data_IF_189105439494
#
_entry.id   IF_189105439494
#
_cell.length_a   1.000
_cell.length_b   1.000
_cell.length_c   1.000
_cell.angle_alpha   90.00
_cell.angle_beta   90.00
_cell.angle_gamma   90.00
#
_symmetry.space_group_name_H-M   'P 1'
#
loop_
_entity.id
_entity.type
_entity.pdbx_description
1 polymer ?
#
# COMPACT_ATOMS: atom_id res chain seq x y z
N UNK A 1 -2.21 -31.24 26.56
CA UNK A 1 -2.43 -30.37 27.38
C UNK A 1 -2.72 -28.80 27.59
N UNK A 2 -3.88 -28.56 27.08
CA UNK A 2 -4.47 -27.29 27.65
C UNK A 2 -3.71 -26.43 28.62
N UNK A 3 -3.00 -25.19 29.05
CA UNK A 3 -2.98 -24.95 29.64
C UNK A 3 -4.20 -24.11 30.62
N UNK A 4 -4.63 -24.07 31.61
CA UNK A 4 -5.59 -23.73 31.97
C UNK A 4 -5.63 -22.46 32.87
N UNK A 5 -5.66 -21.28 31.83
CA UNK A 5 -6.00 -20.21 32.20
C UNK A 5 -6.79 -19.39 32.42
N UNK A 6 -7.02 -18.78 33.57
CA UNK A 6 -8.44 -17.97 33.60
C UNK A 6 -8.77 -16.92 32.77
N UNK A 7 -10.32 -16.48 32.36
CA UNK A 7 -10.26 -15.52 31.62
C UNK A 7 -9.87 -14.09 32.16
N UNK A 8 -10.04 -13.74 33.46
CA UNK A 8 -9.58 -12.85 34.61
C UNK A 8 -7.88 -12.54 33.81
N UNK A 9 -7.36 -13.88 34.51
CA UNK A 9 -5.70 -13.40 34.37
C UNK A 9 -5.15 -13.26 32.67
N UNK A 10 -5.90 -14.27 31.60
CA UNK A 10 -5.82 -13.67 30.03
C UNK A 10 -5.90 -12.07 30.24
N UNK A 11 -7.14 -11.53 30.62
CA UNK A 11 -6.96 -10.11 30.45
C UNK A 11 -6.45 -9.01 31.01
N UNK A 12 -6.12 -9.41 32.32
CA UNK A 12 -5.65 -8.26 33.05
C UNK A 12 -3.98 -8.75 33.52
N UNK A 13 -3.45 -9.95 33.44
CA UNK A 13 -2.03 -9.90 33.45
C UNK A 13 -1.13 -10.71 32.39
N UNK A 14 -1.42 -11.08 31.43
CA UNK A 14 -0.76 -11.20 30.22
C UNK A 14 -0.14 -10.52 29.36
N UNK A 15 -0.12 -8.81 29.52
CA UNK A 15 0.27 -8.09 29.19
C UNK A 15 -0.55 -7.24 28.46
N UNK A 16 -0.22 -6.70 26.98
CA UNK A 16 -0.86 -5.93 26.31
C UNK A 16 -0.05 -5.79 24.53
N UNK A 17 -1.17 -5.80 23.48
CA UNK A 17 -0.72 -5.45 22.11
C UNK A 17 -1.47 -3.85 21.93
N UNK A 18 -0.07 -3.35 21.15
CA UNK A 18 -0.81 -2.12 20.68
C UNK A 18 -0.55 -1.75 19.16
N UNK A 19 -1.69 -1.83 18.24
CA UNK A 19 -1.16 -1.70 16.78
C UNK A 19 -1.18 -0.13 16.65
N UNK A 20 -0.75 0.21 15.63
CA UNK A 20 -1.20 2.22 15.22
C UNK A 20 -0.62 2.04 13.98
N UNK A 21 -1.48 2.74 12.85
CA UNK A 21 -1.46 2.83 11.37
C UNK A 21 -1.75 4.05 11.14
N UNK A 22 -0.68 4.60 10.51
CA UNK A 22 -0.40 5.88 9.87
C UNK A 22 -0.61 5.69 8.47
N UNK A 23 -1.33 6.66 7.61
CA UNK A 23 -2.07 6.65 6.31
C UNK A 23 -2.03 8.19 5.69
N UNK A 24 -0.54 8.61 5.02
CA UNK A 24 -0.73 9.77 4.48
C UNK A 24 -0.48 9.65 3.07
N UNK A 25 -1.94 10.64 2.17
CA UNK A 25 -1.95 10.72 0.70
C UNK A 25 -1.77 11.71 0.18
N UNK A 26 -0.79 12.40 -0.53
CA UNK A 26 -0.95 13.45 -1.34
C UNK A 26 -0.84 13.18 -2.63
N UNK A 27 -1.69 14.21 -3.19
CA UNK A 27 -1.65 14.75 -4.49
C UNK A 27 -2.15 16.39 -4.82
N UNK A 28 -1.10 16.37 -6.04
CA UNK A 28 -0.84 17.75 -6.16
C UNK A 28 -1.35 17.49 -8.33
N UNK A 29 -2.02 18.44 -8.85
CA UNK A 29 -2.31 18.50 -9.92
C UNK A 29 -2.07 19.96 -10.76
N UNK A 30 -1.80 20.04 -11.76
CA UNK A 30 -1.28 20.83 -12.66
C UNK A 30 -2.61 20.61 -13.97
N UNK A 31 -3.13 21.29 -14.06
CA UNK A 31 -4.29 21.51 -15.55
C UNK A 31 -3.70 23.02 -16.23
N UNK A 32 -3.23 22.73 -17.21
CA UNK A 32 -2.95 23.49 -18.46
C UNK A 32 -3.57 23.61 -19.43
N UNK A 33 -4.58 24.57 -20.01
CA UNK A 33 -5.35 25.13 -21.15
C UNK A 33 -4.18 25.56 -22.35
N UNK A 34 -3.68 24.81 -23.49
CA UNK A 34 -3.34 25.52 -24.43
C UNK A 34 -3.52 26.14 -25.94
N UNK A 35 -4.95 25.76 -25.39
CA UNK A 35 -6.21 26.73 -26.43
C UNK A 35 -5.91 27.33 -27.22
N UNK A 36 -4.87 28.60 -26.68
CA UNK A 36 -4.54 29.83 -27.29
C UNK A 36 -3.49 29.75 -28.21
N UNK A 37 -2.64 28.65 -27.93
CA UNK A 37 -1.55 28.30 -28.93
C UNK A 37 -1.96 27.55 -29.71
N UNK A 38 -2.04 26.17 -29.56
CA UNK A 38 -3.15 25.51 -30.48
C UNK A 38 -4.45 24.51 -30.49
N UNK A 39 -5.73 25.56 -30.48
CA UNK A 39 -6.93 25.23 -30.36
C UNK A 39 -7.44 23.62 -29.96
N UNK A 40 -8.05 22.93 -28.94
CA UNK A 40 -8.15 22.31 -28.36
C UNK A 40 -7.02 20.95 -27.94
N UNK A 41 -6.19 21.57 -27.40
CA UNK A 41 -4.38 21.07 -26.79
C UNK A 41 -4.95 21.54 -24.84
N UNK A 42 -4.78 20.84 -24.36
CA UNK A 42 -4.96 20.51 -22.90
C UNK A 42 -3.68 19.54 -22.43
N UNK A 43 -2.92 19.84 -21.36
CA UNK A 43 -1.87 19.18 -20.60
C UNK A 43 -2.51 19.21 -19.70
N UNK A 44 -2.36 17.94 -18.38
CA UNK A 44 -2.84 17.20 -17.43
C UNK A 44 -1.20 16.96 -17.01
N UNK A 45 -0.77 17.41 -15.80
CA UNK A 45 0.54 17.09 -14.65
C UNK A 45 0.06 16.64 -13.40
N UNK A 46 -0.20 15.09 -13.33
CA UNK A 46 -0.12 14.68 -11.44
C UNK A 46 0.94 14.00 -11.29
N UNK A 47 1.58 14.67 -10.02
CA UNK A 47 1.86 13.83 -9.04
C UNK A 47 1.19 13.44 -7.61
N UNK A 48 1.63 11.96 -7.14
CA UNK A 48 0.93 11.31 -6.08
C UNK A 48 1.79 10.94 -5.15
N UNK A 49 2.00 11.20 -4.00
CA UNK A 49 2.88 10.08 -3.09
C UNK A 49 1.86 9.60 -2.02
N UNK A 50 2.57 8.69 -1.82
CA UNK A 50 1.36 7.52 -0.80
C UNK A 50 2.20 7.14 0.13
N UNK A 51 2.32 6.97 1.69
CA UNK A 51 2.81 6.87 2.64
C UNK A 51 1.84 5.52 3.63
N UNK A 52 1.95 4.82 4.13
CA UNK A 52 1.86 3.53 4.86
C UNK A 52 2.85 3.57 6.13
N UNK A 53 2.31 3.99 7.35
CA UNK A 53 3.45 3.28 8.54
C UNK A 53 2.49 2.72 9.51
N UNK A 54 2.82 0.82 9.56
CA UNK A 54 2.24 0.45 10.40
C UNK A 54 3.26 0.11 11.59
N UNK A 55 2.81 0.26 12.68
CA UNK A 55 3.42 0.37 14.06
C UNK A 55 3.29 -1.22 15.29
N UNK A 56 3.68 -1.97 15.60
CA UNK A 56 3.11 -2.72 16.62
C UNK A 56 3.89 -2.79 17.51
N UNK A 57 3.28 -2.38 19.12
CA UNK A 57 3.77 -2.99 20.03
C UNK A 57 3.70 -4.14 20.70
N UNK A 58 4.16 -5.02 21.26
CA UNK A 58 3.73 -6.30 22.03
C UNK A 58 4.85 -6.62 23.57
N UNK A 59 4.06 -6.55 24.85
CA UNK A 59 4.71 -6.65 26.03
C UNK A 59 3.34 -7.71 26.43
N UNK A 60 4.49 -8.72 26.99
CA UNK A 60 3.67 -10.26 27.18
C UNK A 60 4.54 -10.74 28.45
N UNK A 61 3.79 -10.56 29.01
CA UNK A 61 3.92 -11.00 30.36
C UNK A 61 3.29 -12.60 31.08
N UNK A 62 3.74 -13.82 31.50
CA UNK A 62 2.84 -15.04 32.07
C UNK A 62 3.25 -15.24 33.75
N UNK A 63 2.41 -14.66 34.42
CA UNK A 63 1.94 -15.11 35.81
C UNK A 63 1.72 -16.60 36.27
N UNK A 64 2.69 -16.59 37.60
CA UNK A 64 2.64 -18.16 37.87
C UNK A 64 1.35 -18.20 38.01
N UNK A 65 0.97 -19.44 38.07
CA UNK A 65 -0.50 -19.86 37.98
C UNK A 65 -0.63 -21.37 39.13
N UNK A 66 -1.08 -21.26 39.99
CA UNK A 66 -1.47 -21.88 40.93
C UNK A 66 -2.96 -22.78 41.41
N UNK A 67 -2.93 -24.11 41.30
CA UNK A 67 -4.29 -24.62 41.88
C UNK A 67 -4.47 -25.17 43.03
N UNK A 68 -5.51 -25.16 43.82
CA UNK A 68 -5.27 -25.18 45.29
C UNK A 68 -5.89 -26.94 45.49
N UNK A 69 -5.19 -27.82 45.90
CA UNK A 69 -5.20 -29.44 46.07
C UNK A 69 -6.08 -29.91 47.14
N UNK A 70 -5.82 -28.60 48.53
CA UNK A 70 -6.76 -28.87 49.65
C UNK A 70 -6.27 -28.14 50.65
N UNK A 71 -6.95 -28.22 51.90
CA UNK A 71 -6.18 -27.18 53.18
C UNK A 71 -5.82 -27.75 53.62
N UNK A 72 -4.62 -27.35 54.37
CA UNK A 72 -3.84 -28.04 55.58
C UNK A 72 -4.29 -27.91 56.96
N UNK A 73 -4.25 -28.52 57.94
CA UNK A 73 -4.47 -28.78 59.27
C UNK A 73 -4.73 -27.14 59.77
N UNK A 74 -4.13 -26.20 59.74
CA UNK A 74 -3.71 -25.22 59.68
C UNK A 74 -5.13 -24.07 59.38
N UNK A 75 -5.44 -24.37 58.29
CA UNK A 75 -6.63 -24.04 57.51
C UNK A 75 -5.66 -22.99 56.51
N UNK A 76 -4.70 -23.05 56.08
CA UNK A 76 -3.89 -22.89 54.66
C UNK A 76 -4.04 -23.78 53.72
N UNK A 77 -4.19 -22.85 52.73
CA UNK A 77 -4.23 -23.49 51.23
C UNK A 77 -3.08 -24.09 51.05
N UNK A 78 -2.72 -25.42 50.18
CA UNK A 78 -1.92 -26.50 49.80
C UNK A 78 -2.19 -26.29 48.15
N UNK A 79 -1.18 -25.21 48.09
CA UNK A 79 -0.81 -24.90 46.36
C UNK A 79 -0.22 -25.62 45.43
N UNK A 80 -0.18 -26.05 44.38
CA UNK A 80 0.31 -26.62 43.22
C UNK A 80 0.95 -25.89 42.49
N UNK A 81 1.84 -25.04 41.78
CA UNK A 81 2.21 -24.47 40.94
C UNK A 81 1.42 -25.44 39.40
N UNK A 82 1.17 -24.58 38.51
CA UNK A 82 0.44 -25.49 37.43
C UNK A 82 1.00 -24.96 36.15
N UNK A 83 1.51 -23.18 36.18
CA UNK A 83 2.10 -22.74 35.42
C UNK A 83 3.25 -21.73 36.01
N UNK A 84 4.05 -21.90 35.11
CA UNK A 84 5.28 -21.45 36.05
C UNK A 84 5.45 -19.54 35.06
N UNK A 85 5.97 -18.73 36.14
CA UNK A 85 6.08 -17.11 35.81
C UNK A 85 7.34 -17.34 34.50
N UNK A 86 7.08 -16.50 33.64
CA UNK A 86 7.76 -15.92 32.73
C UNK A 86 8.39 -15.04 32.54
N UNK A 87 9.42 -14.03 32.28
CA UNK A 87 9.76 -12.49 32.70
C UNK A 87 8.82 -11.81 31.63
N UNK A 88 8.56 -10.82 31.66
CA UNK A 88 7.97 -10.08 31.17
C UNK A 88 8.93 -9.90 29.34
N UNK A 89 8.32 -10.29 28.50
CA UNK A 89 8.72 -9.80 27.12
C UNK A 89 8.89 -8.53 26.09
N UNK A 90 8.91 -8.00 25.65
CA UNK A 90 9.24 -6.67 24.91
C UNK A 90 9.34 -6.93 23.03
N UNK A 91 8.63 -6.89 22.40
CA UNK A 91 8.58 -6.88 21.05
C UNK A 91 8.01 -5.64 20.01
N UNK A 92 8.64 -5.55 19.21
CA UNK A 92 8.90 -4.22 18.35
C UNK A 92 8.70 -4.68 17.28
N UNK A 93 7.58 -4.56 16.24
CA UNK A 93 7.64 -4.54 14.77
C UNK A 93 7.44 -2.85 14.33
N UNK A 94 7.97 -2.62 12.59
CA UNK A 94 7.92 -2.12 11.98
C UNK A 94 7.74 -2.01 10.68
N UNK A 95 6.36 -1.70 10.17
CA UNK A 95 6.70 -1.67 8.45
C UNK A 95 6.05 -0.73 7.74
N UNK A 96 6.74 0.13 7.32
CA UNK A 96 6.84 1.34 5.94
C UNK A 96 6.14 0.51 4.02
N UNK A 97 5.12 1.52 4.19
CA UNK A 97 5.09 1.67 2.44
C UNK A 97 5.27 2.87 2.40
N UNK A 98 5.77 3.48 0.89
CA UNK A 98 5.79 4.44 0.46
C UNK A 98 5.81 4.21 -1.36
N UNK A 99 5.04 4.83 -1.85
CA UNK A 99 4.51 5.02 -3.04
C UNK A 99 5.01 6.18 -3.94
N UNK A 100 5.50 6.27 -4.84
CA UNK A 100 5.50 7.76 -5.85
C UNK A 100 4.55 7.13 -6.88
N UNK A 101 3.83 7.98 -7.71
CA UNK A 101 3.28 8.14 -8.60
C UNK A 101 3.66 9.60 -9.39
N UNK A 102 4.04 9.04 -10.55
CA UNK A 102 3.90 10.66 -12.10
C UNK A 102 2.86 10.39 -12.75
N UNK A 103 2.17 11.19 -13.53
CA UNK A 103 1.31 11.31 -14.21
C UNK A 103 1.56 12.16 -15.17
N UNK A 104 1.88 12.31 -16.65
CA UNK A 104 0.99 13.16 -17.62
C UNK A 104 0.18 13.02 -18.45
N UNK A 105 -1.17 13.91 -18.82
CA UNK A 105 -1.97 13.47 -19.88
C UNK A 105 -1.57 14.40 -21.02
N UNK A 106 -1.74 14.41 -22.13
CA UNK A 106 -1.89 15.15 -23.42
C UNK A 106 -3.02 14.91 -24.04
N UNK A 107 -3.83 16.21 -24.16
CA UNK A 107 -5.18 15.77 -24.87
C UNK A 107 -5.49 16.89 -25.63
N UNK A 108 -5.87 16.56 -27.00
CA UNK A 108 -6.16 17.59 -27.94
C UNK A 108 -7.27 17.27 -28.73
N UNK A 109 -8.33 17.55 -28.83
CA UNK A 109 -9.97 17.81 -29.33
C UNK A 109 -10.08 18.78 -30.53
N UNK A 110 -10.18 18.53 -31.55
CA UNK A 110 -11.05 19.54 -32.80
C UNK A 110 -11.65 18.98 -33.28
N UNK A 111 -12.49 19.85 -33.88
CA UNK A 111 -13.77 19.62 -34.83
C UNK A 111 -12.66 20.59 -36.00
N UNK A 112 -12.16 20.03 -37.41
CA UNK A 112 -12.52 21.22 -38.81
C UNK A 112 -13.34 21.10 -39.48
N UNK A 113 -13.64 22.31 -39.06
CA UNK A 113 -14.81 22.60 -40.64
C UNK A 113 -16.07 22.26 -39.53
N UNK A 114 -16.90 21.35 -40.73
CA UNK A 114 -18.24 20.72 -39.83
C UNK A 114 -18.21 19.12 -39.99
N UNK A 115 -17.11 18.66 -40.72
CA UNK A 115 -16.97 17.32 -40.49
C UNK A 115 -16.21 16.36 -40.70
N UNK A 116 -14.89 17.24 -39.82
CA UNK A 116 -13.75 16.51 -39.43
C UNK A 116 -13.73 16.65 -37.89
N UNK A 117 -13.85 15.66 -37.02
CA UNK A 117 -13.59 15.42 -36.16
C UNK A 117 -12.49 14.77 -35.13
N UNK A 118 -11.28 15.36 -34.69
CA UNK A 118 -10.11 14.58 -34.52
C UNK A 118 -9.63 14.89 -32.77
N UNK A 119 -9.45 13.91 -32.18
CA UNK A 119 -8.96 13.87 -31.02
C UNK A 119 -7.82 12.57 -30.84
N UNK A 120 -7.24 13.43 -29.83
CA UNK A 120 -5.42 12.99 -29.63
C UNK A 120 -5.36 12.79 -28.23
N UNK A 121 -4.98 11.56 -27.37
CA UNK A 121 -4.53 11.25 -26.29
C UNK A 121 -3.59 10.96 -26.12
N UNK A 122 -2.33 11.66 -25.31
CA UNK A 122 -0.60 10.78 -24.80
C UNK A 122 -1.22 10.68 -23.45
N UNK A 123 -1.01 9.76 -23.10
CA UNK A 123 -0.28 9.48 -21.53
C UNK A 123 0.81 8.76 -21.12
N UNK A 124 1.43 9.30 -19.98
CA UNK A 124 3.05 8.91 -19.57
C UNK A 124 2.52 8.86 -18.41
N UNK A 125 3.10 7.78 -17.67
CA UNK A 125 2.91 7.57 -16.27
C UNK A 125 4.45 6.68 -16.08
N UNK A 126 4.73 7.10 -14.38
CA UNK A 126 5.73 6.30 -13.87
C UNK A 126 5.59 6.38 -12.29
N UNK A 127 5.76 5.06 -11.98
CA UNK A 127 5.14 4.51 -10.48
C UNK A 127 6.85 3.80 -9.76
N UNK A 128 6.91 3.80 -8.36
CA UNK A 128 7.92 3.82 -7.30
C UNK A 128 7.02 3.33 -6.16
N UNK A 129 7.45 2.15 -5.98
CA UNK A 129 6.82 1.57 -4.43
C UNK A 129 7.79 0.79 -4.14
N UNK A 130 7.93 0.93 -2.82
CA UNK A 130 8.74 0.01 -1.73
C UNK A 130 7.83 0.10 -0.43
N UNK A 131 8.22 -1.75 -0.18
CA UNK A 131 7.32 -1.91 1.30
C UNK A 131 9.01 -2.16 1.69
N UNK A 132 9.17 -1.81 3.27
CA UNK A 132 9.95 -2.11 3.87
C UNK A 132 9.60 -3.19 4.69
N UNK A 133 9.48 -4.25 5.03
CA UNK A 133 9.22 -5.02 6.02
C UNK A 133 10.13 -5.75 7.07
N UNK A 134 10.25 -5.71 8.00
CA UNK A 134 11.59 -6.20 9.05
C UNK A 134 11.95 -7.88 8.25
N UNK A 135 10.85 -8.12 7.17
CA UNK A 135 11.28 -9.67 6.83
C UNK A 135 12.28 -9.62 5.66
N UNK A 136 13.78 -10.88 6.55
CA UNK A 136 14.77 -10.45 5.71
C UNK A 136 15.19 -11.32 4.42
N UNK A 137 14.16 -10.67 3.47
CA UNK A 137 14.29 -11.45 2.33
C UNK A 137 15.01 -9.91 1.49
N UNK A 138 15.75 -10.20 1.00
CA UNK A 138 16.59 -9.28 -0.13
C UNK A 138 16.09 -9.09 -1.08
N UNK A 139 15.24 -9.99 -1.76
CA UNK A 139 13.88 -9.48 -2.26
C UNK A 139 12.96 -9.00 -2.18
N UNK A 140 12.43 -8.52 -1.12
CA UNK A 140 11.42 -7.58 -0.51
C UNK A 140 11.92 -5.94 -0.55
N UNK A 141 13.38 -6.11 -0.63
CA UNK A 141 14.13 -4.63 -0.47
C UNK A 141 13.84 -3.87 -1.90
N UNK A 142 13.46 -4.69 -2.74
CA UNK A 142 13.65 -3.94 -4.19
C UNK A 142 12.58 -3.09 -4.51
N UNK A 143 12.53 -2.03 -4.55
CA UNK A 143 11.54 -1.35 -5.41
C UNK A 143 10.60 -1.64 -6.64
N UNK A 144 9.56 -1.88 -6.42
CA UNK A 144 8.56 -2.11 -7.81
C UNK A 144 8.85 -0.79 -8.87
N UNK A 145 9.31 -0.84 -9.38
CA UNK A 145 9.29 0.17 -10.46
C UNK A 145 8.40 0.17 -11.94
N UNK A 146 7.69 0.48 -12.39
CA UNK A 146 6.63 0.64 -13.54
C UNK A 146 6.57 1.94 -14.46
N UNK A 147 6.65 1.98 -15.57
CA UNK A 147 6.33 3.18 -16.52
C UNK A 147 5.54 2.29 -17.46
N UNK A 148 5.47 4.15 -18.24
CA UNK A 148 4.39 3.42 -19.64
C UNK A 148 3.99 4.54 -20.56
N UNK A 149 3.69 4.35 -21.48
CA UNK A 149 3.39 5.05 -22.71
C UNK A 149 2.44 4.69 -23.33
N UNK A 150 0.91 5.19 -23.71
CA UNK A 150 0.07 4.92 -24.06
C UNK A 150 -0.80 6.28 -25.33
N UNK A 151 -1.14 6.31 -25.90
CA UNK A 151 -1.89 6.98 -26.76
C UNK A 151 -2.99 6.61 -27.69
N UNK A 152 -4.13 7.14 -27.88
CA UNK A 152 -4.99 7.03 -28.56
C UNK A 152 -5.07 8.14 -29.51
N UNK A 153 -5.52 7.84 -31.02
CA UNK A 153 -6.19 8.56 -31.81
C UNK A 153 -8.33 8.21 -32.49
N UNK A 154 -8.36 9.12 -32.22
CA UNK A 154 -9.88 9.55 -33.04
C UNK A 154 -9.72 10.06 -34.12
N UNK A 155 -10.42 9.55 -35.06
CA UNK A 155 -11.39 10.14 -36.71
C UNK A 155 -12.48 10.29 -36.69
N UNK A 156 -13.27 11.50 -37.27
CA UNK A 156 -14.69 11.23 -37.25
C UNK A 156 -14.72 11.77 -38.54
N UNK A 157 -15.42 11.15 -39.67
CA UNK A 157 -16.36 11.69 -40.80
C UNK A 157 -17.57 12.00 -40.75
N UNK A 158 -18.01 13.31 -40.50
CA UNK A 158 -19.79 13.45 -40.97
C UNK A 158 -20.45 12.39 -39.92
N UNK A 159 -19.40 12.32 -38.43
CA UNK A 159 -19.92 11.22 -37.61
C UNK A 159 -20.70 9.76 -38.22
N UNK A 160 -20.19 9.76 -39.93
CA UNK A 160 -20.48 8.64 -40.05
C UNK A 160 -19.46 7.16 -40.09
N UNK A 161 -18.09 7.85 -40.42
CA UNK A 161 -17.17 6.76 -40.49
C UNK A 161 -15.98 7.08 -39.16
N UNK A 162 -16.04 6.54 -38.72
CA UNK A 162 -15.13 6.83 -37.34
C UNK A 162 -13.93 5.76 -36.98
N UNK A 163 -12.57 6.12 -36.92
CA UNK A 163 -11.08 5.65 -36.77
C UNK A 163 -11.09 5.70 -35.67
N UNK A 164 -10.60 4.74 -34.81
CA UNK A 164 -10.02 4.57 -33.33
C UNK A 164 -8.96 3.92 -33.48
N UNK A 165 -7.48 4.28 -32.89
CA UNK A 165 -6.04 3.89 -32.89
C UNK A 165 -6.06 4.03 -31.88
N UNK A 166 -5.27 2.82 -31.01
CA UNK A 166 -4.75 2.59 -29.58
C UNK A 166 -3.45 1.89 -29.33
N UNK A 167 -2.38 2.53 -28.86
CA UNK A 167 -1.31 2.21 -28.79
C UNK A 167 -0.84 2.52 -27.36
N UNK A 168 -0.25 1.15 -26.98
CA UNK A 168 0.34 1.28 -25.43
C UNK A 168 1.30 0.65 -25.07
N UNK A 169 2.48 1.14 -24.55
CA UNK A 169 4.06 0.31 -24.03
C UNK A 169 4.34 0.41 -22.85
N UNK A 170 4.69 -0.56 -22.13
CA UNK A 170 4.93 -0.91 -20.62
C UNK A 170 5.72 -1.49 -20.18
N UNK A 171 6.86 -1.15 -19.44
CA UNK A 171 8.06 -1.48 -19.17
C UNK A 171 8.07 -1.87 -17.37
N UNK A 172 8.63 -2.56 -17.15
CA UNK A 172 9.13 -2.67 -15.38
C UNK A 172 10.01 -3.24 -14.86
N UNK A 173 10.78 -2.97 -13.97
CA UNK A 173 12.17 -3.73 -13.42
C UNK A 173 11.68 -4.83 -12.54
N UNK A 174 10.83 -5.31 -12.78
CA UNK A 174 10.69 -7.28 -12.38
C UNK A 174 11.23 -7.80 -13.30
N UNK A 175 11.51 -7.50 -14.48
CA UNK A 175 12.01 -8.70 -15.58
C UNK A 175 13.96 -7.77 -15.80
N UNK A 176 14.48 -9.13 -16.28
CA UNK A 176 15.74 -9.17 -16.14
C UNK A 176 16.22 -7.85 -17.41
N UNK A 177 16.81 -7.23 -17.41
CA UNK A 177 17.91 -6.23 -17.94
C UNK A 177 17.89 -7.03 -19.42
N UNK A 178 16.80 -6.07 -20.58
CA UNK A 178 17.00 -6.17 -21.75
C UNK A 178 15.51 -7.32 -22.17
N UNK A 179 15.01 -7.02 -20.96
CA UNK A 179 13.39 -7.75 -21.43
C UNK A 179 12.19 -7.20 -20.12
N UNK A 180 12.58 -5.83 -20.16
CA UNK A 180 11.84 -5.19 -19.16
C UNK A 180 10.60 -4.30 -19.83
N UNK A 181 10.50 -4.31 -21.34
CA UNK A 181 9.65 -4.02 -22.18
C UNK A 181 8.86 -5.45 -22.90
#
# INVERSE_FOLDING_TARGET
AGELSSPYVMINHTGKAANEVYKGKSTLAINQDFSELVSGLKLRIQGAYDIHSYFSERRSVQPALYNALGRASDGSLIMQETVQEKKASYSKSTRQYRKYHFEATLNYDRLFGTDHRTSALVYYYISDSKDTDDATSNLSAIPLRYQGVSSRFTYGYKDTYLLDVNFGYTGSENFQPGRQY
#
